data_IF_056473818142
#
_entry.id   IF_056473818142
#
_cell.length_a   1.000
_cell.length_b   1.000
_cell.length_c   1.000
_cell.angle_alpha   90.00
_cell.angle_beta   90.00
_cell.angle_gamma   90.00
#
_symmetry.space_group_name_H-M   'P 1'
#
loop_
_entity.id
_entity.type
_entity.pdbx_description
1 polymer ?
#
# COMPACT_ATOMS: atom_id res chain seq x y z
N UNK A 1 9.67 21.62 1.79
CA UNK A 1 8.25 21.64 1.31
C UNK A 1 7.27 21.65 1.98
N UNK A 2 6.40 22.81 2.39
CA UNK A 2 5.53 22.95 3.49
C UNK A 2 3.75 22.44 2.43
N UNK A 3 3.80 21.09 2.82
CA UNK A 3 2.83 20.62 2.01
C UNK A 3 1.59 21.40 3.29
N UNK A 4 0.43 22.72 2.50
CA UNK A 4 -0.42 22.88 3.02
C UNK A 4 -1.73 21.65 2.62
N UNK A 5 -2.45 20.77 3.62
CA UNK A 5 -3.12 19.45 3.47
C UNK A 5 -4.02 20.50 4.34
N UNK A 6 -5.73 20.26 3.70
CA UNK A 6 -6.68 20.27 5.24
C UNK A 6 -6.51 19.56 6.06
N UNK A 7 -6.01 18.43 5.72
CA UNK A 7 -5.47 17.07 7.21
C UNK A 7 -4.05 17.16 7.51
N UNK A 8 -3.81 18.00 7.29
CA UNK A 8 -2.57 18.16 8.21
C UNK A 8 -1.85 17.76 9.56
N UNK A 9 -2.89 18.28 9.94
CA UNK A 9 -3.52 17.65 11.67
C UNK A 9 -3.63 16.00 11.33
N UNK A 10 -4.35 15.94 11.23
CA UNK A 10 -4.53 14.32 10.72
C UNK A 10 -3.33 13.06 10.99
N UNK A 11 -3.07 13.82 9.55
CA UNK A 11 -1.94 13.22 9.10
C UNK A 11 -0.95 12.49 9.63
N UNK A 12 -0.68 14.31 10.37
CA UNK A 12 0.93 13.81 11.45
C UNK A 12 0.49 13.15 12.52
N UNK A 13 -0.91 12.93 12.89
CA UNK A 13 -1.15 12.37 14.02
C UNK A 13 -1.27 10.82 13.37
N UNK A 14 -1.62 10.33 12.24
CA UNK A 14 -2.09 9.49 11.80
C UNK A 14 -0.21 8.57 11.50
N UNK A 15 0.81 9.53 11.04
CA UNK A 15 2.50 8.98 11.14
C UNK A 15 2.87 8.76 12.67
N UNK A 16 2.32 9.34 14.33
CA UNK A 16 2.45 9.09 14.92
C UNK A 16 2.69 8.14 15.52
N UNK A 17 0.78 7.53 15.13
CA UNK A 17 0.35 6.84 15.83
C UNK A 17 0.44 5.43 15.07
N UNK A 18 0.77 5.24 13.67
CA UNK A 18 0.64 4.14 12.76
C UNK A 18 2.04 3.35 13.82
N UNK A 19 2.87 3.62 14.05
CA UNK A 19 4.36 3.50 14.53
C UNK A 19 4.01 2.43 15.50
N UNK A 20 2.95 2.72 16.36
CA UNK A 20 2.50 1.45 17.25
C UNK A 20 1.78 0.28 16.60
N UNK A 21 2.44 -0.70 16.64
CA UNK A 21 2.13 -1.95 15.70
C UNK A 21 2.04 -2.88 16.59
N UNK A 22 0.98 -3.30 17.35
CA UNK A 22 1.14 -4.70 18.75
C UNK A 22 0.64 -5.74 17.57
N UNK A 23 0.71 -6.93 17.83
CA UNK A 23 0.71 -8.28 17.35
C UNK A 23 -0.28 -9.09 18.22
N UNK A 24 -1.25 -8.86 18.32
CA UNK A 24 -2.19 -9.74 19.73
C UNK A 24 -2.96 -11.04 18.45
N UNK A 25 -3.08 -12.48 19.28
CA UNK A 25 -3.53 -13.16 18.67
C UNK A 25 -3.54 -13.36 17.03
N UNK A 26 -2.00 -13.05 16.20
CA UNK A 26 -1.98 -13.00 14.88
C UNK A 26 -2.94 -11.92 13.93
N UNK A 27 -3.30 -10.79 14.43
CA UNK A 27 -4.05 -10.14 14.29
C UNK A 27 -3.67 -7.98 14.61
N UNK A 28 -3.00 -7.56 13.67
CA UNK A 28 -2.14 -6.31 13.83
C UNK A 28 -3.63 -5.30 14.62
N UNK A 29 -3.00 -4.55 16.01
CA UNK A 29 -4.12 -3.97 16.77
C UNK A 29 -3.30 -2.65 16.97
N UNK A 30 -3.81 -1.55 16.68
CA UNK A 30 -3.79 -0.16 17.27
C UNK A 30 -4.58 0.52 17.98
N UNK A 31 -5.22 0.41 19.27
CA UNK A 31 -5.91 0.72 19.41
C UNK A 31 -6.13 2.09 20.21
N UNK A 32 -5.12 2.56 19.80
CA UNK A 32 -4.88 4.48 19.85
C UNK A 32 -5.32 4.93 18.91
N UNK A 33 -4.92 4.36 17.84
CA UNK A 33 -4.66 4.96 16.41
C UNK A 33 -6.40 5.08 15.81
N UNK A 34 -7.42 3.65 16.65
CA UNK A 34 -8.35 3.05 16.26
C UNK A 34 -9.23 4.24 17.12
N UNK A 35 -9.14 4.66 17.84
CA UNK A 35 -9.68 5.50 18.90
C UNK A 35 -9.72 6.80 18.61
N UNK A 36 -9.03 7.05 18.16
CA UNK A 36 -8.27 8.71 17.84
C UNK A 36 -9.42 8.75 16.60
N UNK A 37 -9.46 7.93 15.78
CA UNK A 37 -10.11 8.16 14.45
C UNK A 37 -11.62 7.73 14.72
N UNK A 38 -12.28 7.70 15.93
CA UNK A 38 -13.48 6.74 15.77
C UNK A 38 -14.57 7.61 15.41
N UNK A 39 -14.84 8.93 16.01
CA UNK A 39 -15.37 10.10 15.15
C UNK A 39 -15.55 10.53 13.78
N UNK A 40 -13.99 9.98 13.01
CA UNK A 40 -14.15 9.73 11.97
C UNK A 40 -15.02 8.54 10.57
N UNK A 41 -15.12 9.36 9.60
CA UNK A 41 -15.78 8.34 8.99
C UNK A 41 -15.15 8.07 7.79
N UNK A 42 -15.48 6.71 7.37
CA UNK A 42 -14.73 5.85 6.48
C UNK A 42 -13.76 6.51 5.50
N UNK A 43 -15.03 7.22 4.67
CA UNK A 43 -14.84 7.68 3.42
C UNK A 43 -13.36 9.12 3.82
N UNK A 44 -13.69 9.82 5.24
CA UNK A 44 -12.58 11.32 5.14
C UNK A 44 -11.36 10.40 6.10
N UNK A 45 -11.05 9.01 6.62
CA UNK A 45 -10.21 8.71 6.82
C UNK A 45 -9.67 7.86 5.20
N UNK A 46 -10.32 7.57 4.02
CA UNK A 46 -9.33 7.48 3.08
C UNK A 46 -9.09 8.40 2.46
N UNK A 47 -9.64 9.43 2.21
CA UNK A 47 -9.40 10.85 1.85
C UNK A 47 -7.62 11.54 2.47
N UNK A 48 -7.73 11.51 4.05
CA UNK A 48 -6.74 11.75 4.73
C UNK A 48 -5.21 10.78 4.28
N UNK A 49 -5.46 9.72 4.28
CA UNK A 49 -4.51 8.33 3.50
C UNK A 49 -4.11 8.90 2.28
N UNK A 50 -5.02 8.86 0.90
CA UNK A 50 -4.72 9.54 -0.12
C UNK A 50 -3.73 10.47 -0.10
N UNK A 51 -4.15 11.60 0.56
CA UNK A 51 -3.00 12.81 0.97
C UNK A 51 -2.17 12.42 1.48
N UNK A 52 -1.98 11.81 2.43
CA UNK A 52 -0.46 11.44 3.38
C UNK A 52 0.27 10.11 2.24
N UNK A 53 -0.34 9.62 1.79
CA UNK A 53 0.58 8.93 0.56
C UNK A 53 1.46 9.51 -0.39
N UNK A 54 0.22 10.87 -0.93
CA UNK A 54 0.78 11.58 -1.84
C UNK A 54 2.33 12.67 -1.13
N UNK A 55 1.87 12.95 -0.31
CA UNK A 55 3.24 13.84 0.57
C UNK A 55 4.20 12.94 0.85
N UNK A 56 3.94 11.84 1.38
CA UNK A 56 5.18 10.64 1.23
C UNK A 56 5.80 10.51 0.78
N UNK A 57 5.73 10.09 -0.74
CA UNK A 57 5.64 9.78 -2.32
C UNK A 57 6.45 11.15 -2.82
N UNK A 58 6.11 12.68 -2.34
CA UNK A 58 6.63 13.14 -3.08
C UNK A 58 8.54 13.80 -1.95
N UNK A 59 7.84 13.06 -0.38
CA UNK A 59 9.61 13.33 0.16
C UNK A 59 10.13 11.61 0.34
N UNK A 60 9.93 11.00 -0.88
CA UNK A 60 10.33 8.99 -0.89
C UNK A 60 10.66 8.88 0.24
N UNK A 61 9.43 8.88 1.08
CA UNK A 61 9.89 8.41 2.68
C UNK A 61 8.93 7.14 2.75
N UNK A 62 9.61 6.24 2.47
CA UNK A 62 9.31 4.77 2.79
C UNK A 62 8.64 4.50 4.08
N UNK A 63 8.98 4.84 5.14
CA UNK A 63 8.39 4.43 6.54
C UNK A 63 6.70 5.19 6.68
N UNK A 64 6.82 6.35 6.06
CA UNK A 64 5.99 7.00 6.09
C UNK A 64 4.60 6.25 5.33
N UNK A 65 5.24 5.73 3.88
CA UNK A 65 4.24 5.03 2.88
C UNK A 65 3.93 3.33 3.86
N UNK A 66 4.67 2.82 4.80
CA UNK A 66 4.72 1.43 5.32
C UNK A 66 3.84 1.77 6.19
N UNK A 67 3.95 3.21 7.32
CA UNK A 67 2.88 3.48 8.18
C UNK A 67 1.13 3.72 7.67
N UNK A 68 0.99 4.07 6.22
CA UNK A 68 0.28 4.47 5.42
C UNK A 68 -0.71 3.46 5.65
N UNK A 69 -0.19 2.36 4.76
CA UNK A 69 -0.02 1.28 4.31
C UNK A 69 -1.14 0.01 5.48
N UNK A 70 0.11 0.27 6.71
CA UNK A 70 -0.66 -0.53 8.09
C UNK A 70 -2.31 0.02 8.41
N UNK A 71 -1.99 2.00 8.41
CA UNK A 71 -3.30 2.30 8.26
C UNK A 71 -4.68 1.69 7.96
N UNK A 72 -4.27 1.46 6.50
CA UNK A 72 -5.16 1.12 5.63
C UNK A 72 -5.80 -0.64 6.71
N UNK A 73 -4.81 -1.08 6.65
CA UNK A 73 -5.16 -2.58 7.68
C UNK A 73 -5.89 -2.23 8.93
N UNK A 74 -5.36 -1.36 10.18
CA UNK A 74 -6.41 -0.85 11.39
C UNK A 74 -7.47 -0.38 10.81
N UNK A 75 -7.67 0.15 10.04
CA UNK A 75 -9.02 0.60 9.55
C UNK A 75 -10.23 -0.38 8.87
N UNK A 76 -9.71 -1.48 8.75
CA UNK A 76 -9.94 -2.17 7.33
C UNK A 76 -10.52 -1.43 6.48
N UNK A 77 -9.69 -1.06 5.55
CA UNK A 77 -10.28 -0.19 4.48
C UNK A 77 -9.75 -0.85 3.14
N UNK A 78 -8.71 -2.22 3.35
CA UNK A 78 -8.23 -2.78 2.47
C UNK A 78 -8.82 -3.50 1.35
N UNK A 79 -10.26 -3.16 0.90
CA UNK A 79 -10.78 -4.09 0.00
C UNK A 79 -12.17 -2.85 -0.54
N UNK A 80 -11.10 -1.54 -0.41
CA UNK A 80 -12.10 0.07 -0.96
C UNK A 80 -11.16 0.13 -1.93
N UNK A 81 -12.11 -0.13 -3.15
CA UNK A 81 -11.72 0.86 -4.34
C UNK A 81 -11.08 2.29 -4.90
N UNK A 82 -11.36 2.89 -3.75
CA UNK A 82 -11.27 4.43 -3.73
C UNK A 82 -9.11 4.36 -3.89
N UNK A 83 -8.24 3.24 -3.38
CA UNK A 83 -7.28 3.23 -3.38
C UNK A 83 -6.78 2.85 -4.43
N UNK A 84 -7.25 1.97 -5.67
CA UNK A 84 -6.82 1.38 -6.73
C UNK A 84 -5.65 2.30 -7.17
N UNK A 85 -6.18 3.74 -7.69
CA UNK A 85 -5.08 4.94 -8.64
C UNK A 85 -4.01 4.57 -7.59
N UNK A 86 -3.79 5.04 -6.13
CA UNK A 86 -2.50 5.07 -5.76
C UNK A 86 -1.91 3.76 -5.67
N UNK A 87 -2.48 2.47 -4.90
CA UNK A 87 -1.75 1.49 -5.22
C UNK A 87 -0.84 1.49 -6.54
N UNK A 88 -1.55 1.69 -7.20
CA UNK A 88 -0.84 1.67 -9.40
C UNK A 88 -0.10 2.65 -9.20
N UNK A 89 0.07 3.63 -9.04
CA UNK A 89 1.17 4.47 -8.51
C UNK A 89 2.38 4.10 -7.82
N UNK A 90 1.88 3.48 -6.47
CA UNK A 90 2.47 3.31 -5.44
C UNK A 90 3.61 2.44 -5.95
N UNK A 91 2.60 1.11 -6.57
CA UNK A 91 3.36 -0.17 -7.44
C UNK A 91 4.13 0.07 -8.21
N UNK A 92 4.70 1.64 -9.07
CA UNK A 92 5.69 1.97 -9.85
C UNK A 92 7.07 2.45 -9.20
N UNK A 93 6.62 2.73 -7.51
CA UNK A 93 8.11 3.71 -6.83
C UNK A 93 8.65 2.62 -6.30
N UNK A 94 9.94 2.54 -6.64
CA UNK A 94 11.39 1.51 -6.23
C UNK A 94 11.36 1.79 -4.57
N UNK A 95 11.54 3.62 -4.30
CA UNK A 95 11.83 3.88 -2.83
C UNK A 95 11.37 3.45 -2.20
N UNK A 96 9.92 2.63 -1.87
CA UNK A 96 9.25 1.35 -0.36
C UNK A 96 9.18 -0.08 -0.69
N UNK A 97 9.01 -0.50 0.45
CA UNK A 97 8.90 -1.99 0.33
C UNK A 97 7.44 -2.42 0.45
N UNK A 98 6.42 -1.71 -0.07
CA UNK A 98 5.11 -2.26 0.10
C UNK A 98 4.49 -3.27 -1.07
N UNK A 99 5.70 -3.20 -2.03
CA UNK A 99 5.12 -3.90 -3.53
C UNK A 99 4.20 -5.38 -3.01
N UNK A 100 4.43 -6.22 -1.99
CA UNK A 100 4.17 -7.57 -1.84
C UNK A 100 2.56 -6.84 -1.17
N UNK A 101 2.16 -6.06 -0.64
CA UNK A 101 1.17 -5.71 0.57
C UNK A 101 0.31 -5.06 -0.60
N UNK A 102 0.63 -4.34 -1.68
CA UNK A 102 -0.02 -3.77 -3.00
C UNK A 102 -0.72 -4.94 -3.38
N UNK A 103 0.48 -6.32 -3.86
CA UNK A 103 -0.09 -7.16 -4.52
C UNK A 103 -1.18 -8.11 -4.01
N UNK A 104 -1.08 -8.11 -2.53
CA UNK A 104 -2.33 -8.59 -1.82
C UNK A 104 -3.44 -7.83 -1.87
N UNK A 105 -3.60 -6.62 -2.17
CA UNK A 105 -4.53 -5.94 -1.60
C UNK A 105 -5.09 -6.36 -3.46
N UNK A 106 -4.83 -5.83 -4.36
CA UNK A 106 -5.09 -6.30 -6.05
C UNK A 106 -5.65 -7.54 -6.03
N UNK A 107 -5.24 -8.48 -5.22
CA UNK A 107 -5.42 -10.31 -5.43
C UNK A 107 -7.23 -9.90 -4.60
N UNK A 108 -7.26 -9.07 -3.28
CA UNK A 108 -8.80 -9.39 -3.06
C UNK A 108 -9.65 -8.34 -3.92
N UNK A 109 -10.05 -7.67 -4.38
CA UNK A 109 -10.51 -6.57 -5.33
C UNK A 109 -11.16 -7.77 -6.09
N UNK A 110 -10.63 -9.04 -6.64
CA UNK A 110 -11.06 -10.02 -8.36
C UNK A 110 -11.61 -9.24 -9.35
N UNK A 111 -11.33 -7.37 -9.44
CA UNK A 111 -11.00 -6.96 -10.59
C UNK A 111 -10.63 -7.55 -12.02
N UNK A 112 -10.96 -7.50 -12.90
CA UNK A 112 -10.12 -7.67 -13.99
C UNK A 112 -8.64 -6.88 -14.20
N UNK A 113 -9.42 -5.63 -14.14
CA UNK A 113 -7.78 -4.60 -14.08
C UNK A 113 -6.69 -4.81 -12.85
N UNK A 114 -7.29 -5.57 -11.82
CA UNK A 114 -6.28 -5.52 -10.94
C UNK A 114 -5.21 -6.74 -11.18
N UNK A 115 -5.83 -7.74 -12.07
CA UNK A 115 -4.92 -8.76 -12.54
C UNK A 115 -4.03 -8.34 -13.25
N UNK A 116 -4.36 -6.95 -14.22
CA UNK A 116 -2.97 -6.59 -15.71
C UNK A 116 -2.25 -6.05 -14.46
N UNK A 117 -2.19 -5.49 -13.41
CA UNK A 117 -1.54 -4.90 -12.48
C UNK A 117 -0.61 -5.51 -11.87
N UNK A 118 -1.02 -6.59 -10.91
CA UNK A 118 -0.30 -8.30 -10.91
C UNK A 118 0.66 -8.56 -11.39
N UNK A 119 0.19 -8.92 -12.96
CA UNK A 119 1.13 -9.34 -14.16
C UNK A 119 2.47 -8.11 -14.14
N UNK A 120 1.61 -6.95 -14.23
CA UNK A 120 2.59 -5.77 -14.92
C UNK A 120 3.49 -5.62 -13.15
N UNK A 121 3.26 -5.34 -11.76
CA UNK A 121 4.65 -5.82 -10.63
C UNK A 121 5.44 -7.15 -10.64
N UNK A 122 4.65 -7.78 -11.14
CA UNK A 122 5.42 -9.03 -11.14
C UNK A 122 6.56 -9.56 -12.03
N UNK A 123 6.21 -9.09 -13.38
CA UNK A 123 7.25 -8.74 -14.73
C UNK A 123 8.18 -7.12 -14.45
N UNK A 124 7.81 -6.71 -13.58
CA UNK A 124 8.62 -4.99 -13.49
C UNK A 124 10.07 -5.28 -12.62
N UNK A 125 11.12 -4.79 -13.55
CA UNK A 125 12.40 -5.43 -12.79
C UNK A 125 13.02 -4.47 -11.66
N UNK A 126 12.13 -4.28 -10.69
CA UNK A 126 13.20 -4.03 -9.62
C UNK A 126 14.31 -3.85 -9.24
N UNK A 127 15.46 -3.08 -9.39
CA UNK A 127 16.75 -3.62 -9.52
C UNK A 127 17.20 -3.91 -7.84
N UNK A 128 16.08 -3.40 -6.72
CA UNK A 128 16.39 -3.85 -5.69
C UNK A 128 16.11 -5.49 -4.99
N UNK A 129 15.30 -5.51 -5.98
CA UNK A 129 15.21 -7.62 -5.81
C UNK A 129 15.53 -8.11 -6.86
N UNK A 130 16.70 -7.57 -7.55
CA UNK A 130 17.22 -8.27 -8.32
C UNK A 130 18.31 -9.89 -8.21
N UNK A 131 18.30 -9.51 -6.33
CA UNK A 131 19.04 -10.13 -5.70
C UNK A 131 18.19 -11.36 -4.87
N UNK A 132 16.95 -10.80 -4.87
CA UNK A 132 15.75 -12.20 -3.97
C UNK A 132 15.33 -13.06 -5.25
N UNK A 133 16.25 -13.83 -4.58
CA UNK A 133 15.69 -15.45 -5.46
C UNK A 133 14.42 -15.97 -5.67
N UNK A 134 13.67 -15.11 -4.38
CA UNK A 134 12.16 -15.73 -4.16
C UNK A 134 10.95 -14.89 -5.49
N UNK A 135 11.35 -13.34 -5.33
CA UNK A 135 11.02 -12.50 -6.18
C UNK A 135 11.43 -13.29 -7.92
N UNK A 136 12.68 -13.33 -8.59
CA UNK A 136 13.30 -13.40 -9.21
C UNK A 136 12.66 -14.83 -9.86
N UNK A 137 12.24 -16.06 -9.01
CA UNK A 137 11.46 -17.43 -9.28
C UNK A 137 10.19 -17.18 -9.78
N UNK A 138 9.34 -15.84 -9.07
CA UNK A 138 8.35 -15.37 -9.03
C UNK A 138 8.03 -14.98 -10.61
N UNK A 139 8.94 -13.74 -11.16
CA UNK A 139 9.05 -13.49 -12.50
C UNK A 139 9.19 -14.41 -13.46
N UNK A 140 9.93 -15.43 -13.64
CA UNK A 140 10.11 -16.67 -14.31
C UNK A 140 9.39 -17.56 -14.14
N UNK A 141 8.30 -17.91 -13.35
CA UNK A 141 7.45 -18.36 -13.09
C UNK A 141 5.99 -17.89 -14.01
N UNK A 142 5.63 -16.35 -13.82
CA UNK A 142 4.86 -15.50 -14.72
C UNK A 142 5.04 -15.37 -16.09
N UNK A 143 6.49 -15.28 -16.31
CA UNK A 143 6.53 -15.37 -17.59
C UNK A 143 6.40 -16.07 -18.63
N UNK A 144 6.85 -17.76 -17.94
CA UNK A 144 6.59 -18.69 -18.29
C UNK A 144 5.24 -18.73 -18.68
N UNK A 145 4.41 -18.72 -17.89
CA UNK A 145 2.77 -18.10 -18.00
C UNK A 145 2.17 -17.39 -19.15
N UNK A 146 2.75 -16.30 -19.07
CA UNK A 146 2.62 -15.31 -20.05
C UNK A 146 3.01 -15.55 -21.43
N UNK A 147 3.59 -16.15 -21.55
CA UNK A 147 4.01 -16.74 -23.32
C UNK A 147 2.56 -17.96 -23.71
N UNK A 148 2.30 -18.50 -23.25
CA UNK A 148 0.92 -18.78 -23.50
C UNK A 148 0.07 -18.20 -23.78
N UNK A 149 -0.46 -17.09 -23.32
CA UNK A 149 -1.57 -16.03 -23.67
C UNK A 149 -1.16 -15.47 -25.02
N UNK A 150 -0.45 -14.96 -25.58
CA UNK A 150 0.17 -14.64 -27.16
C UNK A 150 0.70 -15.17 -28.11
N UNK A 151 0.70 -16.71 -27.98
CA UNK A 151 1.32 -18.09 -28.99
C UNK A 151 -0.14 -18.67 -29.53
#
# INVERSE_FOLDING_TARGET
>A
MKISSKYEKEIKKLFELSKKTYIVNFQLRNEELISHFSDVTDEEKINIIKEGIKIACQRKNSSEIENLMLSISFFRLYDRSEFIEDYIKLSKEEFHEEHETIASYFQRFHLPQTIDYIYELATSNFEKYRWDDKFCTGQKMLLCFGRHKHS
#
